data_IF_183500821815
#
_entry.id   IF_183500821815
#
_cell.length_a   1.000
_cell.length_b   1.000
_cell.length_c   1.000
_cell.angle_alpha   90.00
_cell.angle_beta   90.00
_cell.angle_gamma   90.00
#
_symmetry.space_group_name_H-M   'P 1'
#
loop_
_entity.id
_entity.type
_entity.pdbx_description
1 polymer ?
#
# COMPACT_ATOMS: atom_id res chain seq x y z
N UNK A 1 17.82 -53.43 -2.63
CA UNK A 1 18.15 -53.62 -4.39
C UNK A 1 18.19 -52.41 -5.17
N UNK A 2 19.46 -52.18 -6.03
CA UNK A 2 19.66 -51.40 -6.81
C UNK A 2 19.15 -49.66 -6.48
N UNK A 3 20.88 -48.91 -6.51
CA UNK A 3 21.44 -47.95 -7.56
C UNK A 3 21.52 -47.68 -8.57
N UNK A 4 21.33 -46.93 -9.35
CA UNK A 4 22.72 -45.99 -10.02
C UNK A 4 22.14 -45.12 -10.13
N UNK A 5 23.43 -43.95 -10.64
CA UNK A 5 24.69 -43.74 -10.92
C UNK A 5 24.73 -42.54 -11.27
N UNK A 6 25.71 -41.89 -11.02
CA UNK A 6 26.97 -40.90 -11.33
C UNK A 6 27.10 -40.74 -12.88
N UNK A 7 26.98 -39.29 -13.77
CA UNK A 7 27.98 -39.32 -14.63
C UNK A 7 28.76 -37.61 -14.85
N UNK A 8 29.71 -37.59 -14.17
CA UNK A 8 30.17 -36.13 -14.19
C UNK A 8 31.24 -36.58 -15.96
N UNK A 9 31.01 -35.19 -16.78
CA UNK A 9 31.67 -35.40 -17.61
C UNK A 9 32.72 -34.16 -18.07
N UNK A 10 34.05 -34.69 -17.26
CA UNK A 10 35.08 -34.23 -17.73
C UNK A 10 35.48 -34.45 -19.13
N UNK A 11 35.43 -33.61 -20.17
CA UNK A 11 36.80 -33.49 -20.94
C UNK A 11 37.36 -32.18 -21.50
N UNK A 12 38.62 -32.70 -21.67
CA UNK A 12 39.96 -32.25 -21.47
C UNK A 12 40.44 -32.01 -23.17
N UNK A 13 41.12 -31.11 -23.79
CA UNK A 13 41.69 -31.15 -24.87
C UNK A 13 42.31 -29.64 -25.71
N UNK A 14 43.10 -28.90 -24.87
CA UNK A 14 44.67 -29.27 -26.03
C UNK A 14 45.34 -28.13 -26.90
N UNK A 15 45.63 -27.13 -27.21
CA UNK A 15 46.31 -26.92 -28.29
C UNK A 15 45.71 -25.58 -29.29
N UNK A 16 46.24 -24.70 -29.55
CA UNK A 16 47.71 -24.59 -30.02
C UNK A 16 48.21 -22.43 -30.38
N UNK A 17 49.30 -22.26 -30.14
CA UNK A 17 49.34 -20.80 -30.61
C UNK A 17 49.41 -20.73 -32.13
N UNK A 18 49.15 -19.29 -32.25
CA UNK A 18 49.23 -18.89 -33.44
C UNK A 18 49.68 -17.41 -33.43
N UNK A 19 50.49 -16.72 -33.55
CA UNK A 19 51.13 -15.40 -33.05
C UNK A 19 50.59 -14.91 -35.10
N UNK A 20 49.97 -14.08 -35.37
CA UNK A 20 49.91 -13.36 -36.55
C UNK A 20 50.29 -11.67 -36.24
N UNK A 21 51.64 -11.90 -37.11
CA UNK A 21 51.75 -10.27 -37.38
C UNK A 21 51.06 -9.47 -38.20
N UNK A 22 50.46 -8.41 -37.89
CA UNK A 22 49.67 -7.76 -38.83
C UNK A 22 50.16 -6.31 -38.56
N UNK A 23 51.10 -5.88 -39.56
CA UNK A 23 52.05 -4.86 -39.77
C UNK A 23 51.22 -3.64 -40.39
N UNK A 24 50.32 -2.73 -40.04
CA UNK A 24 49.92 -1.64 -40.53
C UNK A 24 51.13 -0.30 -40.30
N UNK A 25 51.66 0.29 -41.41
CA UNK A 25 52.30 1.03 -41.96
C UNK A 25 50.91 2.22 -41.40
N UNK A 26 51.46 2.99 -40.67
CA UNK A 26 51.10 4.33 -40.74
C UNK A 26 51.86 5.11 -41.27
N UNK A 27 52.15 6.05 -41.88
CA UNK A 27 52.65 7.02 -42.67
C UNK A 27 52.91 8.52 -41.57
N UNK A 28 53.61 8.69 -40.31
CA UNK A 28 53.66 9.64 -39.64
C UNK A 28 54.33 10.83 -40.56
N UNK A 29 53.90 11.61 -41.09
CA UNK A 29 53.41 13.22 -41.24
C UNK A 29 54.03 14.16 -40.06
N UNK A 30 55.27 14.35 -39.69
CA UNK A 30 56.36 15.46 -38.79
C UNK A 30 55.47 16.59 -38.96
N UNK A 31 54.29 17.04 -38.51
CA UNK A 31 54.11 19.02 -38.05
C UNK A 31 55.09 19.27 -37.19
N UNK A 32 56.16 19.84 -37.31
CA UNK A 32 56.82 20.93 -36.30
C UNK A 32 55.58 22.08 -35.95
N UNK A 33 55.42 21.63 -34.62
CA UNK A 33 54.82 22.48 -33.56
C UNK A 33 55.45 22.23 -32.27
N UNK A 34 55.83 23.50 -31.92
CA UNK A 34 56.39 23.28 -31.03
C UNK A 34 55.68 23.30 -28.98
N UNK A 35 56.14 22.28 -28.55
CA UNK A 35 56.10 22.12 -26.98
C UNK A 35 54.94 23.05 -25.89
N UNK A 36 54.06 23.51 -26.36
CA UNK A 36 52.83 24.19 -25.62
C UNK A 36 53.03 23.55 -24.51
N UNK A 37 53.32 23.81 -22.74
CA UNK A 37 53.21 23.06 -21.66
C UNK A 37 52.04 23.22 -21.46
N UNK A 38 51.90 21.61 -21.64
CA UNK A 38 50.20 21.60 -21.26
C UNK A 38 49.87 21.55 -19.52
N UNK A 39 49.03 22.37 -19.57
CA UNK A 39 48.72 23.18 -18.53
C UNK A 39 47.76 22.20 -17.99
N UNK A 40 48.14 21.55 -17.03
CA UNK A 40 47.49 20.26 -15.62
C UNK A 40 45.99 21.22 -15.56
N UNK A 41 45.58 21.04 -16.08
CA UNK A 41 44.01 21.59 -15.47
C UNK A 41 43.95 21.10 -13.95
N UNK A 42 44.18 21.28 -13.03
CA UNK A 42 43.63 20.83 -11.97
C UNK A 42 42.22 21.00 -11.92
N UNK A 43 41.38 19.74 -12.10
CA UNK A 43 39.90 19.98 -11.69
C UNK A 43 39.70 20.28 -10.51
N UNK A 44 39.13 21.60 -10.35
CA UNK A 44 38.76 22.11 -8.59
C UNK A 44 38.36 21.16 -7.89
N UNK A 45 38.25 20.17 -7.11
CA UNK A 45 37.03 19.28 -6.75
C UNK A 45 36.24 20.20 -6.58
N UNK A 46 34.81 19.59 -6.87
CA UNK A 46 33.10 20.53 -6.67
C UNK A 46 33.50 20.96 -4.75
N UNK A 47 33.17 22.36 -4.66
CA UNK A 47 33.22 21.95 -2.95
C UNK A 47 32.59 21.55 -2.44
N UNK A 48 32.76 21.03 -1.17
CA UNK A 48 31.77 19.78 -0.53
C UNK A 48 30.68 19.66 -0.62
N UNK A 49 29.19 19.05 -0.82
CA UNK A 49 28.57 19.33 -0.70
C UNK A 49 28.02 19.71 0.20
N UNK A 50 27.18 20.95 0.62
CA UNK A 50 26.20 21.23 1.96
C UNK A 50 25.81 20.02 2.64
N UNK A 51 26.37 19.76 3.52
CA UNK A 51 25.73 18.86 4.97
C UNK A 51 24.27 18.63 4.45
N UNK A 52 23.97 17.09 4.25
CA UNK A 52 22.71 16.33 4.41
C UNK A 52 21.53 17.24 5.37
N UNK A 53 20.65 17.98 5.17
CA UNK A 53 19.57 18.63 6.16
C UNK A 53 18.99 17.82 6.88
N UNK A 54 19.47 17.64 8.43
CA UNK A 54 18.90 17.09 9.35
C UNK A 54 17.18 16.65 9.48
N UNK A 55 16.67 15.47 9.40
CA UNK A 55 15.19 15.34 9.00
C UNK A 55 14.51 16.01 10.80
N UNK A 56 15.04 15.87 11.53
CA UNK A 56 15.09 16.98 12.72
C UNK A 56 14.64 17.89 12.99
N UNK A 57 15.95 18.76 11.77
CA UNK A 57 16.05 20.19 11.98
C UNK A 57 14.84 20.97 10.91
N UNK A 58 14.98 20.14 9.29
CA UNK A 58 14.11 20.50 8.51
C UNK A 58 13.33 19.03 7.81
N UNK A 59 12.42 18.34 8.36
CA UNK A 59 11.92 17.04 7.79
C UNK A 59 11.56 17.15 6.34
N UNK A 60 11.13 18.46 5.99
CA UNK A 60 10.64 18.74 4.43
C UNK A 60 11.43 18.73 3.46
N UNK A 61 12.93 19.63 3.94
CA UNK A 61 14.33 19.10 2.94
C UNK A 61 14.69 18.02 2.97
N UNK A 62 14.37 17.63 4.27
CA UNK A 62 15.30 16.02 3.85
C UNK A 62 14.21 15.09 3.46
N UNK A 63 12.92 15.14 3.06
CA UNK A 63 12.29 14.09 2.55
C UNK A 63 12.48 14.60 0.89
N UNK A 64 12.27 15.51 0.71
CA UNK A 64 12.09 16.83 -0.96
C UNK A 64 13.70 15.87 -1.62
N UNK A 65 14.48 15.86 -0.98
CA UNK A 65 15.75 14.60 -1.71
C UNK A 65 15.51 13.60 -2.16
N UNK A 66 14.68 12.95 -1.93
CA UNK A 66 14.13 11.59 -2.08
C UNK A 66 12.63 11.54 -3.21
N UNK A 67 12.46 11.12 -4.17
CA UNK A 67 11.53 11.24 -4.66
C UNK A 67 11.00 10.03 -5.01
N UNK A 68 11.61 9.10 -4.40
CA UNK A 68 10.97 7.68 -4.54
C UNK A 68 11.18 6.95 -2.55
N UNK A 69 9.60 7.13 -2.08
CA UNK A 69 9.36 6.75 -0.87
C UNK A 69 10.16 5.78 -0.19
N UNK A 70 10.52 4.68 -1.03
CA UNK A 70 11.24 4.08 -0.87
C UNK A 70 12.89 4.53 -0.18
N UNK A 71 13.85 5.26 -0.96
CA UNK A 71 14.79 5.32 -1.07
C UNK A 71 14.91 6.14 0.40
N UNK A 72 13.81 7.38 0.40
CA UNK A 72 13.53 8.21 1.37
C UNK A 72 13.78 7.43 2.68
N UNK A 73 12.84 6.19 3.27
CA UNK A 73 13.05 5.28 4.16
C UNK A 73 14.17 4.53 4.51
N UNK A 74 14.99 4.05 3.11
CA UNK A 74 16.25 3.56 3.28
C UNK A 74 17.46 4.38 3.99
N UNK A 75 17.27 5.93 3.38
CA UNK A 75 17.88 6.73 3.91
C UNK A 75 17.89 6.87 5.74
N UNK A 76 16.44 7.44 5.57
CA UNK A 76 16.17 7.59 7.18
C UNK A 76 16.59 6.24 8.11
N UNK A 77 16.68 5.07 7.53
CA UNK A 77 16.80 3.88 8.54
C UNK A 77 18.72 3.89 8.40
N UNK A 78 19.84 4.20 7.79
CA UNK A 78 20.69 4.69 7.74
C UNK A 78 21.12 5.37 8.95
N UNK A 79 20.20 6.15 9.41
CA UNK A 79 20.87 7.11 10.34
C UNK A 79 20.47 6.44 11.35
N UNK A 80 19.91 5.19 11.57
CA UNK A 80 19.63 4.67 13.20
C UNK A 80 21.02 4.35 13.36
N UNK A 81 21.98 4.08 12.87
CA UNK A 81 23.38 3.86 13.50
C UNK A 81 24.35 5.08 13.97
N UNK A 82 23.78 6.19 13.99
CA UNK A 82 24.09 7.43 14.18
C UNK A 82 23.44 7.78 15.13
N UNK A 83 22.09 7.76 15.69
CA UNK A 83 20.88 8.43 16.30
C UNK A 83 19.36 7.72 15.66
N UNK A 84 18.72 7.31 16.94
CA UNK A 84 17.33 6.35 16.85
C UNK A 84 16.66 7.68 16.62
N UNK A 85 16.91 8.52 17.12
CA UNK A 85 15.82 9.65 17.13
C UNK A 85 15.66 10.48 15.83
N UNK A 86 16.93 10.52 15.39
CA UNK A 86 17.16 11.61 13.97
C UNK A 86 16.53 10.60 13.16
N UNK A 87 16.84 9.15 12.82
CA UNK A 87 16.32 7.97 12.02
C UNK A 87 14.76 7.92 11.90
N UNK A 88 14.22 8.51 13.13
CA UNK A 88 12.65 8.36 13.20
C UNK A 88 11.75 9.22 12.70
N UNK A 89 12.55 10.39 13.39
CA UNK A 89 12.29 11.91 12.57
C UNK A 89 12.31 11.70 10.77
N UNK A 90 13.45 11.47 10.17
CA UNK A 90 13.63 10.66 8.86
C UNK A 90 12.55 9.61 8.68
N UNK A 91 11.98 8.49 9.21
CA UNK A 91 11.02 8.23 8.70
C UNK A 91 9.46 8.91 8.52
N UNK A 92 9.42 9.71 9.88
CA UNK A 92 8.26 10.27 10.34
C UNK A 92 7.74 11.38 8.63
N UNK A 93 9.15 12.05 8.60
CA UNK A 93 9.46 13.19 7.13
C UNK A 93 9.52 12.48 5.56
N UNK A 94 9.41 11.05 5.49
CA UNK A 94 9.49 10.34 4.24
C UNK A 94 7.74 10.11 4.43
N UNK A 95 7.14 9.47 5.29
CA UNK A 95 5.52 9.36 5.42
C UNK A 95 4.91 10.54 5.33
N UNK A 96 5.11 11.80 5.76
CA UNK A 96 4.56 12.53 6.01
C UNK A 96 4.57 13.45 4.40
N UNK A 97 5.65 13.69 3.93
CA UNK A 97 6.01 14.41 2.92
C UNK A 97 6.31 13.42 1.26
N UNK A 98 6.29 12.49 1.36
CA UNK A 98 6.11 11.16 0.53
C UNK A 98 4.87 10.48 0.32
N UNK A 99 4.06 10.10 -1.06
CA UNK A 99 3.61 8.76 -1.18
C UNK A 99 3.47 7.88 -0.30
N UNK A 100 4.06 7.15 0.56
CA UNK A 100 4.60 6.41 0.62
C UNK A 100 3.45 5.14 1.48
N UNK A 101 3.81 4.21 0.70
CA UNK A 101 2.82 2.94 0.74
C UNK A 101 3.55 1.71 1.04
N UNK A 102 4.63 1.74 1.63
CA UNK A 102 5.71 0.12 1.78
C UNK A 102 5.21 0.26 3.29
N UNK A 103 4.09 -0.31 3.77
CA UNK A 103 3.30 -0.95 4.70
C UNK A 103 4.64 -1.88 5.32
N UNK A 104 5.27 -3.04 4.46
CA UNK A 104 5.55 -4.17 5.16
C UNK A 104 6.94 -3.64 5.16
N UNK A 105 7.85 -2.62 5.16
CA UNK A 105 8.87 -1.71 5.35
C UNK A 105 8.84 -1.03 6.38
N UNK A 106 7.79 -0.65 6.64
CA UNK A 106 7.09 0.34 8.03
C UNK A 106 7.30 -1.24 9.37
N UNK A 107 6.80 -1.79 8.87
CA UNK A 107 6.60 -2.97 9.61
C UNK A 107 7.46 -3.98 10.20
N UNK A 108 8.96 -3.39 9.32
CA UNK A 108 9.99 -4.48 9.07
C UNK A 108 10.74 -4.34 10.51
N UNK A 109 11.73 -5.20 10.90
CA UNK A 109 12.31 -5.38 12.29
C UNK A 109 12.95 -3.94 12.02
N UNK A 110 13.51 -3.08 11.24
CA UNK A 110 14.03 -1.92 11.57
C UNK A 110 13.68 -0.77 12.51
N UNK A 111 12.02 -1.86 12.29
CA UNK A 111 11.34 0.36 12.85
C UNK A 111 10.58 -0.73 14.06
N UNK A 112 10.50 -1.88 13.84
CA UNK A 112 9.52 -2.27 15.10
C UNK A 112 9.77 -2.26 16.38
N UNK A 113 11.04 -2.03 17.12
CA UNK A 113 10.77 -1.41 18.31
C UNK A 113 10.75 -0.21 18.21
N UNK A 114 11.01 0.79 17.58
CA UNK A 114 10.25 2.40 17.58
C UNK A 114 8.80 2.45 17.52
N UNK A 115 7.99 1.73 16.78
CA UNK A 115 6.54 1.39 16.25
C UNK A 115 5.93 1.31 17.76
N UNK A 116 6.64 -0.12 18.41
CA UNK A 116 6.01 -0.28 19.78
C UNK A 116 6.24 0.08 21.09
N UNK A 117 7.26 1.52 20.76
CA UNK A 117 7.82 2.00 22.44
C UNK A 117 7.24 3.48 22.39
N UNK A 118 6.94 4.17 20.83
CA UNK A 118 6.97 5.46 20.26
C UNK A 118 5.14 4.99 20.22
N UNK A 119 4.43 6.40 20.91
CA UNK A 119 3.16 7.05 20.86
C UNK A 119 2.70 7.12 19.26
N UNK A 120 3.68 7.73 18.57
CA UNK A 120 3.39 8.18 17.62
C UNK A 120 2.95 6.87 16.05
N UNK A 121 3.45 5.91 16.86
CA UNK A 121 3.87 4.48 15.96
C UNK A 121 2.39 4.51 15.21
N UNK A 122 1.02 3.68 15.59
CA UNK A 122 0.10 3.85 15.57
C UNK A 122 -0.65 4.76 14.25
N UNK A 123 -0.20 6.19 14.61
CA UNK A 123 -0.71 6.58 13.85
C UNK A 123 0.21 6.79 12.38
N UNK A 124 0.88 6.69 12.27
CA UNK A 124 2.31 6.41 11.32
C UNK A 124 1.05 5.46 9.85
N UNK A 125 1.14 4.55 10.98
CA UNK A 125 0.70 3.05 10.78
C UNK A 125 -0.84 3.41 9.58
N UNK A 126 -1.75 4.34 10.41
CA UNK A 126 -2.90 4.64 10.21
C UNK A 126 -2.85 5.83 8.66
N UNK A 127 -1.53 6.77 8.88
CA UNK A 127 -1.41 7.03 7.60
C UNK A 127 -1.07 6.36 6.54
N UNK A 128 -0.28 5.37 6.59
CA UNK A 128 0.11 4.54 5.60
C UNK A 128 -1.05 4.00 5.21
N UNK A 129 -1.79 3.43 5.81
CA UNK A 129 -2.97 2.78 5.43
C UNK A 129 -3.98 3.49 4.51
N UNK A 130 -4.21 5.15 5.13
CA UNK A 130 -4.76 5.65 4.47
C UNK A 130 -4.39 5.95 3.13
N UNK A 131 -2.83 6.17 3.01
CA UNK A 131 -1.93 6.04 1.81
C UNK A 131 -2.13 5.01 0.66
N UNK A 132 -2.88 3.79 1.64
CA UNK A 132 -2.55 2.53 0.29
C UNK A 132 -4.51 2.28 0.21
N UNK A 133 -5.00 3.53 0.35
CA UNK A 133 -6.63 3.51 -0.28
C UNK A 133 -7.01 3.06 0.95
N UNK A 134 -7.16 2.57 2.29
CA UNK A 134 -8.17 2.99 3.21
C UNK A 134 -8.35 1.47 3.31
N UNK A 135 -7.87 0.26 2.59
CA UNK A 135 -8.14 -1.12 2.94
C UNK A 135 -8.04 -1.96 4.50
N UNK A 136 -9.09 -1.03 5.27
CA UNK A 136 -8.59 -1.36 6.41
C UNK A 136 -8.48 -3.31 7.13
N UNK A 137 -9.84 -3.77 6.19
CA UNK A 137 -9.53 -5.48 6.45
C UNK A 137 -8.56 -6.08 6.10
N UNK A 138 -7.95 -5.79 5.18
CA UNK A 138 -6.42 -6.48 4.25
C UNK A 138 -5.50 -5.75 5.07
N UNK A 139 -5.36 -4.80 5.43
CA UNK A 139 -4.24 -4.19 6.41
C UNK A 139 -3.79 -4.98 7.81
N UNK A 140 -5.50 -4.71 8.53
CA UNK A 140 -5.51 -5.17 9.68
C UNK A 140 -4.97 -6.87 9.89
N UNK A 141 -5.15 -7.87 9.03
CA UNK A 141 -4.42 -9.05 8.87
C UNK A 141 -2.97 -8.65 8.85
N UNK A 142 -2.18 -8.08 8.25
CA UNK A 142 -1.01 -8.50 8.26
C UNK A 142 -0.18 -7.51 9.48
N UNK A 143 -1.24 -6.52 10.19
CA UNK A 143 -0.61 -5.92 11.09
C UNK A 143 -0.85 -7.00 12.59
N UNK A 144 -1.76 -7.77 12.38
CA UNK A 144 -2.03 -9.22 13.12
C UNK A 144 -0.45 -10.15 12.99
N UNK A 145 -0.35 -10.72 11.99
CA UNK A 145 0.68 -11.24 11.49
C UNK A 145 2.03 -10.57 12.27
N UNK A 146 2.00 -9.56 11.86
CA UNK A 146 3.31 -8.72 12.52
C UNK A 146 2.71 -8.33 14.52
N UNK A 147 1.86 -8.92 15.16
CA UNK A 147 1.76 -8.86 16.81
C UNK A 147 1.48 -7.34 16.76
N UNK A 148 1.53 -6.12 15.69
CA UNK A 148 0.96 -5.08 16.54
C UNK A 148 -0.67 -4.32 16.87
N UNK A 149 -0.43 -3.68 17.74
CA UNK A 149 -2.14 -4.49 19.10
C UNK A 149 -2.84 -3.13 18.38
N UNK A 150 -3.48 -3.22 17.46
CA UNK A 150 -4.40 -2.74 16.22
C UNK A 150 -5.48 -3.19 15.62
N UNK A 151 -6.91 -3.08 16.11
CA UNK A 151 -7.63 -4.06 15.78
C UNK A 151 -8.92 -3.32 15.07
N UNK A 152 -9.86 -4.57 14.63
CA UNK A 152 -10.82 -4.15 14.08
C UNK A 152 -11.78 -3.62 14.95
N UNK A 153 -12.93 -2.67 14.59
CA UNK A 153 -14.08 -2.50 15.23
C UNK A 153 -14.90 -3.45 16.05
N UNK A 154 -14.77 -4.84 14.96
CA UNK A 154 -15.89 -6.12 15.14
C UNK A 154 -15.37 -6.22 16.71
N UNK A 155 -14.23 -6.34 16.09
CA UNK A 155 -13.65 -7.16 17.23
C UNK A 155 -13.37 -6.89 18.88
N UNK A 156 -13.63 -5.49 18.76
CA UNK A 156 -13.53 -4.80 19.69
C UNK A 156 -15.35 -4.31 20.16
N UNK A 157 -16.06 -5.53 19.56
CA UNK A 157 -17.31 -4.66 19.93
C UNK A 157 -17.98 -6.38 20.45
N UNK A 158 -17.31 -7.25 20.07
CA UNK A 158 -17.78 -8.79 20.49
C UNK A 158 -16.93 -8.86 21.66
N UNK A 159 -16.09 -8.30 22.06
CA UNK A 159 -15.10 -8.54 23.46
C UNK A 159 -14.38 -7.20 23.91
N UNK A 160 -15.78 -6.42 24.35
CA UNK A 160 -15.54 -5.04 24.52
C UNK A 160 -14.60 -4.88 26.29
N UNK A 161 -14.14 -5.59 26.84
CA UNK A 161 -13.41 -5.71 27.99
C UNK A 161 -12.32 -5.72 27.91
N UNK A 162 -12.07 -7.02 26.75
CA UNK A 162 -10.80 -7.23 26.45
C UNK A 162 -9.86 -6.23 25.43
N UNK A 163 -10.87 -4.85 24.82
CA UNK A 163 -10.41 -4.41 24.13
C UNK A 163 -10.74 -3.05 24.19
N UNK A 164 -10.83 -2.83 25.87
CA UNK A 164 -11.01 -1.15 26.25
C UNK A 164 -9.59 -1.08 26.38
N UNK A 165 -9.17 -0.07 26.34
CA UNK A 165 -8.29 1.47 25.64
C UNK A 165 -7.16 0.76 24.73
N UNK A 166 -7.65 -0.36 23.95
CA UNK A 166 -6.94 -0.45 22.79
C UNK A 166 -7.49 0.37 21.93
N UNK A 167 -6.10 0.19 20.59
CA UNK A 167 -6.32 0.97 19.14
C UNK A 167 -7.12 0.04 18.59
N UNK A 168 -8.29 1.11 17.91
CA UNK A 168 -9.14 0.74 16.77
C UNK A 168 -8.68 1.12 15.20
N UNK A 169 -8.49 0.47 14.45
CA UNK A 169 -8.42 0.93 12.76
C UNK A 169 -9.49 0.98 12.25
N UNK A 170 -10.78 1.77 11.64
CA UNK A 170 -11.63 1.42 10.39
C UNK A 170 -11.48 2.74 10.07
N UNK A 171 -11.91 2.54 8.74
CA UNK A 171 -12.18 3.26 7.76
C UNK A 171 -13.98 3.43 8.09
N UNK A 172 -13.94 4.75 7.97
CA UNK A 172 -15.26 5.28 8.47
C UNK A 172 -16.12 6.26 7.56
N UNK A 173 -16.96 6.76 7.45
CA UNK A 173 -17.85 7.86 7.12
C UNK A 173 -18.49 8.52 8.19
N UNK A 174 -18.12 10.13 8.37
CA UNK A 174 -18.76 10.98 9.36
C UNK A 174 -19.90 11.61 9.00
N UNK A 175 -21.02 10.68 9.67
CA UNK A 175 -22.48 10.73 9.39
C UNK A 175 -22.98 11.95 9.75
N UNK A 176 -22.42 12.67 11.19
CA UNK A 176 -22.67 13.60 11.97
C UNK A 176 -21.47 13.86 12.88
N UNK A 177 -21.73 15.45 13.02
CA UNK A 177 -21.03 15.76 14.37
C UNK A 177 -21.64 16.84 14.84
N UNK A 178 -21.45 16.79 16.08
CA UNK A 178 -22.20 17.44 17.41
C UNK A 178 -20.96 18.00 18.03
N UNK A 179 -21.00 19.09 18.40
CA UNK A 179 -20.10 20.62 19.35
C UNK A 179 -20.76 20.56 20.62
N UNK A 180 -21.79 19.92 21.24
CA UNK A 180 -22.33 19.82 22.67
C UNK A 180 -21.22 20.00 23.53
N UNK A 181 -20.72 21.00 24.32
CA UNK A 181 -19.69 21.05 25.46
C UNK A 181 -17.87 21.00 24.82
N UNK A 182 -17.55 20.28 26.14
CA UNK A 182 -15.96 20.52 25.68
C UNK A 182 -15.27 19.99 24.80
N UNK A 183 -16.21 19.00 24.15
CA UNK A 183 -15.24 17.97 23.22
C UNK A 183 -16.14 17.28 22.51
N UNK A 184 -16.17 17.33 21.08
CA UNK A 184 -17.39 17.18 19.91
C UNK A 184 -17.28 15.71 19.82
N UNK A 185 -18.41 15.23 19.47
CA UNK A 185 -18.73 14.30 19.40
C UNK A 185 -18.86 14.28 18.01
N UNK A 186 -18.62 12.74 16.88
CA UNK A 186 -18.84 12.41 15.62
C UNK A 186 -19.66 10.97 15.48
N UNK A 187 -20.45 10.66 14.81
CA UNK A 187 -21.21 9.40 14.34
C UNK A 187 -20.47 9.41 13.08
N UNK A 188 -20.27 7.94 13.65
CA UNK A 188 -18.84 7.32 12.34
C UNK A 188 -19.83 6.23 12.11
N UNK A 189 -19.87 5.99 10.47
CA UNK A 189 -20.58 4.76 9.99
C UNK A 189 -19.30 3.81 9.04
N UNK A 190 -19.31 2.73 9.45
CA UNK A 190 -17.75 1.87 9.17
C UNK A 190 -18.23 1.37 7.73
N UNK A 191 -17.08 1.77 6.88
CA UNK A 191 -17.11 1.20 5.69
C UNK A 191 -16.14 0.35 5.13
N UNK A 192 -16.73 -0.60 4.27
CA UNK A 192 -15.82 -1.41 4.07
C UNK A 192 -15.30 -1.02 2.72
N UNK A 193 -13.81 -1.52 2.32
CA UNK A 193 -13.93 -1.19 0.59
C UNK A 193 -13.38 -2.69 -0.07
N UNK A 194 -14.43 -2.80 -1.16
CA UNK A 194 -14.61 -3.68 -1.83
C UNK A 194 -13.96 -3.36 -3.05
N UNK A 195 -13.38 -4.65 -4.17
CA UNK A 195 -12.75 -4.43 -4.84
C UNK A 195 -13.82 -5.17 -6.23
N UNK A 196 -14.58 -4.70 -7.11
CA UNK A 196 -15.18 -5.12 -7.71
C UNK A 196 -14.30 -5.20 -9.55
N UNK A 197 -14.48 -6.29 -10.16
CA UNK A 197 -14.11 -6.73 -11.34
C UNK A 197 -15.39 -6.65 -12.04
N UNK A 198 -15.30 -5.34 -13.31
CA UNK A 198 -16.00 -5.42 -14.50
C UNK A 198 -15.56 -5.60 -15.83
N UNK A 199 -16.06 -6.32 -16.72
CA UNK A 199 -15.55 -6.80 -18.24
C UNK A 199 -16.75 -5.83 -18.38
N UNK A 200 -15.71 -5.15 -19.10
CA UNK A 200 -16.35 -4.25 -20.50
C UNK A 200 -16.07 -4.93 -21.62
N UNK A 201 -16.63 -4.82 -22.80
CA UNK A 201 -17.00 -5.33 -24.15
C UNK A 201 -15.94 -4.30 -24.96
N UNK A 202 -14.93 -3.89 -25.00
CA UNK A 202 -13.70 -2.62 -25.96
C UNK A 202 -13.62 -3.55 -27.30
N UNK A 203 -14.93 -4.53 -27.73
CA UNK A 203 -14.14 -4.66 -29.11
C UNK A 203 -14.87 -5.41 -29.91
N UNK A 204 -15.32 -5.29 -31.42
CA UNK A 204 -15.62 -5.98 -32.04
C UNK A 204 -15.59 -7.70 -31.78
N UNK A 205 -17.07 -8.10 -31.33
CA UNK A 205 -17.64 -9.78 -31.14
C UNK A 205 -17.51 -10.58 -32.31
N UNK A 206 -17.01 -11.57 -33.22
CA UNK A 206 -17.48 -12.21 -33.91
C UNK A 206 -18.45 -12.95 -33.26
N UNK A 207 -20.02 -12.90 -33.83
CA UNK A 207 -20.80 -14.08 -33.58
C UNK A 207 -20.85 -15.01 -34.76
N UNK A 208 -21.09 -16.17 -34.32
CA UNK A 208 -21.51 -17.00 -35.27
C UNK A 208 -22.30 -17.75 -35.08
N UNK A 209 -23.26 -17.34 -36.01
CA UNK A 209 -24.74 -18.09 -36.11
C UNK A 209 -24.76 -19.54 -36.58
N UNK A 210 -24.31 -20.66 -36.00
CA UNK A 210 -24.17 -21.73 -37.33
C UNK A 210 -25.83 -22.32 -37.19
N UNK A 211 -26.29 -22.61 -38.55
CA UNK A 211 -27.33 -23.57 -38.27
C UNK A 211 -27.25 -24.60 -39.07
N UNK A 212 -27.09 -25.91 -38.61
CA UNK A 212 -27.30 -26.98 -39.15
C UNK A 212 -28.65 -27.75 -39.24
N UNK A 213 -29.10 -28.15 -40.70
CA UNK A 213 -29.95 -28.35 -40.97
C UNK A 213 -29.31 -30.15 -41.18
N UNK A 214 -29.87 -30.94 -40.67
CA UNK A 214 -29.77 -32.59 -41.39
C UNK A 214 -31.22 -32.79 -41.65
N UNK A 215 -31.01 -33.21 -43.30
CA UNK A 215 -32.55 -34.02 -43.91
C UNK A 215 -31.95 -35.31 -43.90
N UNK A 216 -32.79 -36.50 -43.67
CA UNK A 216 -32.35 -38.04 -43.75
C UNK A 216 -34.07 -37.90 -43.78
N UNK A 217 -34.12 -39.08 -45.03
CA UNK A 217 -34.97 -40.19 -45.79
C UNK A 217 -35.00 -41.21 -45.27
N UNK A 218 -35.55 -41.36 -44.17
CA UNK A 218 -36.15 -42.96 -43.96
C UNK A 218 -37.58 -43.19 -43.36
N UNK A 219 -38.52 -42.82 -44.44
CA UNK A 219 -39.85 -43.84 -43.91
C UNK A 219 -40.95 -42.47 -43.24
N UNK A 220 -40.63 -41.53 -43.42
CA UNK A 220 -41.51 -40.16 -42.51
C UNK A 220 -41.02 -38.74 -42.58
N UNK A 221 -41.78 -37.83 -43.24
CA UNK A 221 -40.75 -36.51 -43.31
C UNK A 221 -40.64 -35.78 -42.12
N UNK A 222 -39.57 -35.97 -41.43
CA UNK A 222 -39.16 -35.21 -40.72
C UNK A 222 -38.16 -34.40 -40.79
N UNK A 223 -37.41 -33.15 -40.48
CA UNK A 223 -36.51 -32.25 -40.63
C UNK A 223 -36.10 -31.59 -39.19
N UNK A 224 -34.83 -31.98 -38.59
CA UNK A 224 -34.93 -31.45 -37.52
C UNK A 224 -33.54 -30.51 -37.55
N UNK A 225 -33.81 -29.08 -37.16
CA UNK A 225 -33.53 -27.82 -37.42
C UNK A 225 -32.00 -27.67 -36.19
N UNK A 226 -30.85 -27.68 -35.90
CA UNK A 226 -30.43 -27.21 -35.02
C UNK A 226 -29.27 -26.21 -34.78
N UNK A 227 -29.96 -24.91 -34.08
CA UNK A 227 -29.44 -23.54 -33.79
C UNK A 227 -28.56 -23.55 -33.08
N UNK A 228 -27.13 -23.26 -33.26
CA UNK A 228 -25.94 -23.21 -32.14
C UNK A 228 -25.26 -21.70 -32.15
N UNK A 229 -25.70 -21.10 -30.98
CA UNK A 229 -25.17 -20.08 -31.20
C UNK A 229 -23.71 -19.68 -30.20
N UNK A 230 -22.38 -19.30 -30.82
CA UNK A 230 -21.73 -18.82 -30.60
C UNK A 230 -20.62 -17.53 -30.50
N UNK A 231 -20.18 -16.89 -29.32
CA UNK A 231 -20.04 -15.61 -29.62
C UNK A 231 -18.94 -15.34 -29.20
N UNK A 232 -17.69 -15.17 -29.41
CA UNK A 232 -15.75 -14.66 -28.94
C UNK A 232 -16.00 -12.62 -29.11
N UNK A 233 -16.24 -12.43 -27.93
CA UNK A 233 -15.66 -10.81 -27.59
C UNK A 233 -14.40 -10.70 -26.83
N UNK A 234 -14.11 -9.37 -27.25
CA UNK A 234 -12.86 -9.07 -26.57
C UNK A 234 -13.19 -8.45 -25.45
N UNK A 235 -13.04 -8.93 -23.89
CA UNK A 235 -13.28 -8.15 -22.89
C UNK A 235 -12.07 -7.26 -22.26
N UNK A 236 -12.28 -6.09 -21.93
CA UNK A 236 -10.99 -5.20 -21.11
C UNK A 236 -11.79 -5.53 -19.56
N UNK A 237 -10.63 -5.63 -18.69
CA UNK A 237 -11.04 -6.18 -17.28
C UNK A 237 -11.04 -4.47 -16.34
N UNK A 238 -12.26 -4.34 -16.00
CA UNK A 238 -11.42 -2.88 -15.30
C UNK A 238 -11.79 -3.11 -13.52
N UNK A 239 -11.25 -2.94 -12.67
CA UNK A 239 -11.07 -3.11 -11.28
C UNK A 239 -11.60 -1.51 -10.78
N UNK A 240 -12.60 -1.43 -9.89
CA UNK A 240 -13.19 -0.42 -9.00
C UNK A 240 -13.27 -0.62 -7.63
N UNK A 241 -12.85 0.62 -6.57
CA UNK A 241 -13.30 0.26 -5.33
C UNK A 241 -14.38 0.37 -5.17
N UNK A 242 -15.66 -0.38 -4.59
CA UNK A 242 -16.87 0.85 -4.24
C UNK A 242 -16.40 0.41 -2.57
N UNK A 243 -16.82 1.79 -2.18
CA UNK A 243 -17.07 1.82 -0.19
C UNK A 243 -18.73 1.19 0.05
N UNK A 244 -18.65 0.42 0.66
CA UNK A 244 -19.93 -0.16 1.07
C UNK A 244 -20.19 -0.09 2.53
N UNK A 245 -21.15 0.48 3.07
CA UNK A 245 -21.35 0.26 4.31
C UNK A 245 -21.43 -0.97 4.81
N UNK A 246 -21.20 -1.53 5.97
CA UNK A 246 -20.77 -2.23 7.07
C UNK A 246 -22.08 -2.70 8.15
N UNK A 247 -22.93 -1.82 8.08
CA UNK A 247 -24.28 -1.31 9.15
C UNK A 247 -23.60 -1.43 10.42
N UNK A 248 -22.14 -1.15 10.39
CA UNK A 248 -21.57 -1.11 12.20
C UNK A 248 -21.62 0.74 12.05
N UNK A 249 -21.89 0.58 13.37
CA UNK A 249 -21.56 2.41 14.06
C UNK A 249 -21.09 2.75 15.09
N UNK A 250 -20.43 4.33 15.55
CA UNK A 250 -19.50 4.57 16.13
C UNK A 250 -19.73 5.91 16.54
N UNK A 251 -19.77 6.06 17.94
CA UNK A 251 -19.69 7.70 18.80
C UNK A 251 -17.95 8.18 18.92
N UNK A 252 -17.60 8.41 17.71
CA UNK A 252 -16.11 9.34 17.92
C UNK A 252 -15.91 10.78 19.19
N UNK A 253 -15.37 10.60 19.85
CA UNK A 253 -14.88 11.76 20.42
C UNK A 253 -13.45 12.71 20.28
N UNK A 254 -13.42 13.57 19.83
CA UNK A 254 -12.88 14.49 19.33
C UNK A 254 -11.67 15.46 20.86
N UNK A 255 -10.37 15.66 20.44
CA UNK A 255 -9.62 16.41 22.03
C UNK A 255 -10.48 17.83 21.48
N UNK A 256 -10.91 18.35 20.61
CA UNK A 256 -11.18 19.53 19.87
C UNK A 256 -11.86 19.63 19.25
N UNK A 257 -12.72 20.79 18.39
CA UNK A 257 -13.14 21.17 17.30
C UNK A 257 -11.93 21.39 16.43
N UNK A 258 -12.33 20.31 15.19
CA UNK A 258 -11.41 20.05 13.94
C UNK A 258 -12.35 20.55 13.05
N UNK A 259 -12.42 21.41 11.72
CA UNK A 259 -13.11 21.89 10.65
C UNK A 259 -12.73 21.44 9.85
N UNK A 260 -11.62 20.42 9.60
CA UNK A 260 -10.97 19.53 8.61
C UNK A 260 -11.62 18.13 8.41
N UNK A 261 -12.65 17.48 9.81
CA UNK A 261 -12.99 16.34 9.84
C UNK A 261 -13.92 16.73 9.10
N UNK A 262 -14.51 16.68 7.88
CA UNK A 262 -16.03 16.78 7.89
C UNK A 262 -17.53 15.84 7.19
N UNK A 263 -17.98 16.31 7.20
CA UNK A 263 -19.65 15.46 7.72
C UNK A 263 -19.56 14.62 5.68
N UNK A 264 -20.08 13.43 5.80
CA UNK A 264 -19.99 12.89 4.40
C UNK A 264 -18.60 12.78 3.75
N UNK A 265 -17.89 12.78 4.46
CA UNK A 265 -16.44 12.51 3.53
C UNK A 265 -15.77 10.76 4.62
N UNK A 266 -15.18 10.34 3.74
CA UNK A 266 -14.69 8.90 4.48
C UNK A 266 -13.52 9.11 4.59
N UNK A 267 -13.15 8.54 5.91
CA UNK A 267 -11.90 8.71 6.28
C UNK A 267 -11.24 6.94 6.88
N UNK A 268 -9.68 7.12 7.14
CA UNK A 268 -9.33 6.17 7.69
C UNK A 268 -9.16 6.53 9.32
N UNK A 269 -9.89 6.17 10.48
CA UNK A 269 -9.94 6.44 11.69
C UNK A 269 -9.09 5.51 12.45
N UNK A 270 -8.04 5.96 13.30
CA UNK A 270 -7.43 5.28 14.36
C UNK A 270 -7.97 6.03 15.50
N UNK A 271 -8.76 5.36 16.70
CA UNK A 271 -8.92 5.75 17.60
C UNK A 271 -8.56 4.50 18.61
N UNK A 272 -8.99 5.03 20.08
CA UNK A 272 -9.11 4.54 21.30
C UNK A 272 -10.18 3.70 21.63
N UNK A 273 -10.65 2.79 21.50
CA UNK A 273 -11.39 2.13 22.02
C UNK A 273 -12.33 2.04 23.35
N UNK A 274 -13.33 2.91 23.87
CA UNK A 274 -13.53 3.33 25.50
C UNK A 274 -14.59 2.45 25.65
N UNK A 275 -14.96 1.24 25.19
CA UNK A 275 -15.87 0.70 25.41
C UNK A 275 -17.38 0.57 24.60
N UNK A 276 -18.59 -0.12 25.13
CA UNK A 276 -19.67 0.10 24.65
C UNK A 276 -20.75 0.95 25.12
N UNK A 277 -21.67 1.91 24.66
CA UNK A 277 -22.82 1.92 25.34
C UNK A 277 -24.13 1.19 24.94
N UNK A 278 -25.34 1.65 26.21
CA UNK A 278 -26.61 1.31 25.60
C UNK A 278 -26.92 2.72 25.14
N UNK A 279 -27.90 2.23 23.99
CA UNK A 279 -28.76 3.48 23.64
C UNK A 279 -30.04 3.89 24.22
N UNK A 280 -30.31 4.51 25.03
CA UNK A 280 -31.80 5.44 25.50
C UNK A 280 -33.04 4.45 25.04
N UNK A 281 -33.13 3.23 25.66
CA UNK A 281 -34.09 2.16 25.35
C UNK A 281 -34.17 1.17 25.92
N UNK A 282 -32.56 0.43 26.85
CA UNK A 282 -32.78 -0.87 26.88
C UNK A 282 -32.48 -0.72 28.35
N UNK A 283 -33.10 -1.39 29.02
CA UNK A 283 -32.58 -1.53 30.79
C UNK A 283 -30.95 -2.54 30.42
N UNK A 284 -30.22 -2.69 31.97
CA UNK A 284 -28.81 -3.31 31.53
C UNK A 284 -29.19 -4.78 31.47
N UNK A 285 -30.21 -5.30 31.58
CA UNK A 285 -30.39 -6.47 31.32
C UNK A 285 -31.01 -6.94 30.08
N UNK A 286 -31.22 -6.14 29.31
CA UNK A 286 -31.68 -6.22 27.87
C UNK A 286 -30.37 -6.73 27.04
N UNK A 287 -30.04 -7.76 26.67
CA UNK A 287 -29.02 -8.02 25.86
C UNK A 287 -28.99 -8.21 24.65
N UNK A 288 -30.84 -7.14 23.83
CA UNK A 288 -31.03 -7.12 22.91
C UNK A 288 -31.18 -5.57 22.28
N UNK A 289 -30.80 -4.84 23.65
CA UNK A 289 -30.65 -3.39 23.71
C UNK A 289 -29.68 -2.85 22.69
N UNK A 290 -29.57 -1.81 22.01
CA UNK A 290 -28.49 -1.52 20.88
C UNK A 290 -27.07 -0.84 21.57
N UNK A 291 -25.90 -1.88 21.15
CA UNK A 291 -24.89 -1.26 21.77
C UNK A 291 -24.10 -0.60 21.07
N UNK A 292 -23.58 0.91 21.12
CA UNK A 292 -23.01 1.60 20.36
C UNK A 292 -21.55 1.90 20.60
N UNK A 293 -20.57 1.33 20.32
CA UNK A 293 -19.11 1.65 20.42
C UNK A 293 -18.87 3.29 20.62
N UNK A 294 -17.95 3.37 21.52
CA UNK A 294 -17.96 4.71 21.78
C UNK A 294 -16.01 4.93 21.77
N UNK A 295 -15.55 5.65 20.74
CA UNK A 295 -13.85 5.91 20.86
C UNK A 295 -13.52 7.10 21.05
N UNK A 296 -12.35 7.25 21.35
CA UNK A 296 -11.90 8.43 21.00
C UNK A 296 -10.68 8.62 20.25
N UNK A 297 -11.10 9.34 19.46
CA UNK A 297 -10.52 9.58 17.91
C UNK A 297 -8.92 10.54 18.21
N UNK A 298 -8.11 9.41 17.72
CA UNK A 298 -6.31 9.76 18.01
C UNK A 298 -5.61 10.75 16.91
N UNK A 299 -6.17 9.96 15.34
CA UNK A 299 -5.91 10.20 14.27
C UNK A 299 -6.83 9.95 12.95
N UNK A 300 -6.63 10.68 12.34
CA UNK A 300 -7.86 10.52 11.04
C UNK A 300 -7.48 10.97 9.89
N UNK A 301 -7.24 10.53 8.43
CA UNK A 301 -6.42 10.34 7.38
C UNK A 301 -7.28 10.04 6.06
N UNK A 302 -7.77 11.01 5.24
CA UNK A 302 -8.41 11.01 3.73
C UNK A 302 -7.80 9.98 3.24
N UNK A 303 -8.37 8.51 2.71
CA UNK A 303 -7.98 7.66 1.91
C UNK A 303 -7.64 8.18 0.56
N UNK A 304 -6.21 7.65 0.23
CA UNK A 304 -6.21 8.42 -1.59
C UNK A 304 -6.57 7.06 -2.21
N UNK A 305 -7.37 7.90 -3.55
CA UNK A 305 -8.05 6.82 -4.94
C UNK A 305 -6.97 6.15 -4.90
N UNK A 306 -6.43 5.13 -4.74
CA UNK A 306 -5.95 4.15 -5.28
C UNK A 306 -6.69 3.12 -5.32
N UNK A 307 -6.33 2.13 -6.87
CA UNK A 307 -7.32 0.99 -6.92
C UNK A 307 -6.67 -0.19 -5.91
N UNK A 308 -7.19 -0.63 -4.96
CA UNK A 308 -6.87 -1.81 -3.84
C UNK A 308 -6.88 -3.30 -4.95
N UNK A 309 -6.08 -3.98 -4.86
CA UNK A 309 -6.17 -5.01 -5.15
C UNK A 309 -6.07 -6.43 -4.33
#
# INVERSE_FOLDING_TARGET
MRHPSWKLSTWALLGSFAAGCGASHSHVTWSEDAPHPKEEVFAVRPPPEPPAPSPTADPRAFAARYANPAVCEAAARRLQGASRDEAWDGLKACIEHTPFTQLNALLGRAWAKELSVRPEGAKLIARVVAQRGGSVTGELRYLQEKQIPIFSLTSAMDRPDTYKGRYVLLRAQVADQRSEGARPTVWLVEQALRSVQTDEVVGYGERIDSVIAYSGDVGGRGAVTTAERSGRGTTRRFVENISDETGREALGRLASADPFLETRRDYVILARFDGVRLTSGGAETDDEAPRIPVLTIVSYHAPQALVVY
#
